data_IF_560519957538
#
_entry.id   IF_560519957538
#
_cell.length_a   1.000
_cell.length_b   1.000
_cell.length_c   1.000
_cell.angle_alpha   90.00
_cell.angle_beta   90.00
_cell.angle_gamma   90.00
#
_symmetry.space_group_name_H-M   'P 1'
#
loop_
_entity.id
_entity.type
_entity.pdbx_description
1 polymer ?
#
# COMPACT_ATOMS: atom_id res chain seq x y z
N UNK A 1 8.79 9.19 4.87
CA UNK A 1 8.78 7.30 5.64
C UNK A 1 8.56 6.68 4.58
N UNK A 2 9.81 5.64 5.25
CA UNK A 2 10.28 4.98 4.11
C UNK A 2 9.36 3.21 4.25
N UNK A 3 8.88 2.77 2.97
CA UNK A 3 8.28 1.24 3.53
C UNK A 3 9.25 0.19 2.81
N UNK A 4 9.71 -0.50 3.73
CA UNK A 4 10.66 -1.67 2.99
C UNK A 4 9.95 -3.03 3.22
N UNK A 5 9.84 -3.61 1.99
CA UNK A 5 9.51 -5.13 2.20
C UNK A 5 10.60 -6.04 3.32
N UNK A 6 10.28 -6.54 4.41
CA UNK A 6 11.77 -7.37 5.36
C UNK A 6 11.68 -8.44 5.13
N UNK A 7 12.75 -8.50 3.22
CA UNK A 7 13.19 -9.74 2.80
C UNK A 7 15.07 -9.57 2.42
N UNK A 8 15.38 -10.35 2.60
CA UNK A 8 16.74 -10.80 1.73
C UNK A 8 17.30 -9.09 1.59
N UNK A 9 17.46 -8.15 0.07
CA UNK A 9 18.13 -6.99 0.51
C UNK A 9 17.44 -6.18 1.54
N UNK A 10 16.45 -6.63 1.68
CA UNK A 10 15.48 -5.32 2.40
C UNK A 10 16.37 -4.88 3.36
N UNK A 11 16.80 -6.09 4.54
CA UNK A 11 17.40 -5.63 5.87
C UNK A 11 18.70 -5.08 5.95
N UNK A 12 19.27 -5.11 4.91
CA UNK A 12 20.69 -4.33 4.89
C UNK A 12 20.16 -2.94 4.26
N UNK A 13 19.18 -2.55 3.37
CA UNK A 13 18.58 -0.92 3.19
C UNK A 13 18.14 -0.66 4.07
N UNK A 14 17.35 -1.47 4.89
CA UNK A 14 16.93 -0.57 5.87
C UNK A 14 17.88 -0.08 7.14
N UNK A 15 18.68 -0.96 7.70
CA UNK A 15 19.82 -0.41 8.52
C UNK A 15 20.52 0.62 7.94
N UNK A 16 20.92 0.78 6.95
CA UNK A 16 21.43 1.71 6.36
C UNK A 16 20.83 3.11 5.75
N UNK A 17 19.61 3.40 5.84
CA UNK A 17 19.02 3.63 5.57
C UNK A 17 18.32 4.65 7.36
N UNK A 18 17.90 3.72 8.06
CA UNK A 18 18.48 4.55 9.44
C UNK A 18 19.43 4.92 10.07
N UNK A 19 20.49 4.69 9.70
CA UNK A 19 22.08 4.56 10.12
C UNK A 19 22.23 6.77 8.93
N UNK A 20 21.50 6.86 8.29
CA UNK A 20 21.32 8.27 7.72
C UNK A 20 20.23 8.56 8.16
N UNK A 21 19.43 8.25 8.98
CA UNK A 21 17.88 9.22 9.77
C UNK A 21 17.06 9.06 9.49
N UNK A 22 17.00 8.39 8.34
CA UNK A 22 15.59 8.42 7.57
C UNK A 22 14.62 6.99 7.97
N UNK A 23 13.32 7.94 8.46
CA UNK A 23 12.74 6.67 8.87
C UNK A 23 11.72 5.75 8.09
N UNK A 24 12.53 4.33 8.47
CA UNK A 24 11.96 3.20 7.97
C UNK A 24 11.10 2.57 8.44
N UNK A 25 9.80 1.98 7.98
CA UNK A 25 9.01 0.82 8.59
C UNK A 25 9.25 -0.51 7.35
N UNK A 26 9.58 -1.30 7.95
CA UNK A 26 9.60 -2.94 7.15
C UNK A 26 7.82 -3.16 7.43
N UNK A 27 7.73 -3.57 5.84
CA UNK A 27 6.74 -4.71 5.66
C UNK A 27 6.85 -6.35 5.25
N UNK A 28 6.26 -6.63 6.38
CA UNK A 28 6.72 -8.43 6.64
C UNK A 28 5.52 -9.14 6.13
N UNK A 29 5.31 -9.77 4.66
CA UNK A 29 3.95 -10.49 4.42
C UNK A 29 3.79 -11.59 5.20
N UNK A 30 2.52 -11.69 5.77
CA UNK A 30 2.37 -12.92 6.18
C UNK A 30 1.58 -14.44 5.62
N UNK A 31 1.91 -14.82 6.21
CA UNK A 31 1.83 -16.33 5.43
C UNK A 31 0.25 -16.64 4.97
N UNK A 32 0.10 -16.97 3.93
CA UNK A 32 -1.40 -17.30 3.09
C UNK A 32 -1.66 -15.94 2.66
N UNK A 33 -0.75 -14.79 2.45
CA UNK A 33 -1.34 -13.66 2.34
C UNK A 33 0.06 -13.50 0.78
N UNK A 34 -0.25 -14.17 -0.26
CA UNK A 34 0.46 -14.06 -1.48
C UNK A 34 -0.12 -12.53 -2.36
N UNK A 35 1.02 -12.51 -3.58
CA UNK A 35 0.38 -11.43 -4.15
C UNK A 35 -0.84 -11.22 -4.87
N UNK A 36 -1.44 -12.28 -5.00
CA UNK A 36 -3.03 -11.91 -6.05
C UNK A 36 -3.54 -11.61 -4.32
N UNK A 37 -3.91 -12.18 -3.22
CA UNK A 37 -4.66 -11.98 -2.41
C UNK A 37 -4.30 -10.48 -1.79
N UNK A 38 -3.26 -9.56 -1.90
CA UNK A 38 -2.73 -8.70 -1.66
C UNK A 38 -3.65 -8.02 -2.26
N UNK A 39 -3.09 -7.90 -3.77
CA UNK A 39 -3.98 -7.52 -4.98
C UNK A 39 -5.50 -7.44 -4.83
N UNK A 40 -5.98 -8.54 -4.30
CA UNK A 40 -7.46 -8.62 -3.81
C UNK A 40 -8.24 -7.63 -2.97
N UNK A 41 -7.22 -7.45 -1.90
CA UNK A 41 -7.45 -6.64 -0.35
C UNK A 41 -7.98 -5.29 -0.96
N UNK A 42 -6.81 -5.03 -1.92
CA UNK A 42 -6.96 -3.15 -2.19
C UNK A 42 -7.67 -3.02 -3.25
N UNK A 43 -8.06 -3.81 -4.15
CA UNK A 43 -8.94 -3.43 -5.24
C UNK A 43 -10.04 -2.84 -4.71
N UNK A 44 -10.76 -2.97 -3.32
CA UNK A 44 -11.96 -2.12 -3.65
C UNK A 44 -11.34 -0.61 -3.88
N UNK A 45 -10.35 -0.01 -3.25
CA UNK A 45 -9.94 1.21 -3.14
C UNK A 45 -9.85 2.35 -4.46
N UNK A 46 -9.31 1.07 -5.81
CA UNK A 46 -9.36 1.11 -7.06
C UNK A 46 -10.83 1.54 -7.22
N UNK A 47 -11.98 0.44 -7.34
CA UNK A 47 -13.10 0.55 -7.62
C UNK A 47 -14.24 1.90 -7.26
N UNK A 48 -13.29 2.23 -5.82
CA UNK A 48 -14.43 3.00 -5.60
C UNK A 48 -13.91 4.68 -5.97
N UNK A 49 -12.82 4.52 -6.89
CA UNK A 49 -11.81 6.07 -7.30
C UNK A 49 -11.01 6.58 -5.91
N UNK A 50 -10.72 6.02 -5.13
CA UNK A 50 -9.74 6.54 -4.15
C UNK A 50 -8.24 6.72 -4.25
N UNK A 51 -8.04 6.14 -5.43
CA UNK A 51 -6.93 6.29 -5.72
C UNK A 51 -6.26 6.72 -6.85
N UNK A 52 -5.32 8.01 -7.22
CA UNK A 52 -5.63 8.51 -8.38
C UNK A 52 -3.91 8.65 -9.01
N UNK A 53 -4.21 8.46 -10.11
CA UNK A 53 -2.73 8.92 -10.83
C UNK A 53 -2.54 10.48 -12.07
N UNK A 54 -1.28 10.70 -11.61
CA UNK A 54 -1.06 11.95 -12.71
C UNK A 54 -1.21 11.31 -14.21
N UNK A 55 -2.39 11.83 -14.73
CA UNK A 55 -2.50 12.12 -16.39
C UNK A 55 -1.72 12.08 -17.30
N UNK A 56 -0.75 12.79 -17.00
CA UNK A 56 0.14 13.17 -18.33
C UNK A 56 1.93 12.64 -17.60
N UNK A 57 1.60 11.62 -16.82
CA UNK A 57 3.21 11.29 -16.41
C UNK A 57 3.54 10.07 -16.76
N UNK A 58 4.47 9.80 -17.65
CA UNK A 58 5.01 8.82 -18.10
C UNK A 58 5.18 6.98 -16.77
N UNK A 59 5.90 7.94 -16.16
CA UNK A 59 5.87 6.46 -14.76
C UNK A 59 4.34 6.42 -14.25
N UNK A 60 3.00 6.79 -13.99
CA UNK A 60 2.37 6.54 -13.79
C UNK A 60 1.73 5.75 -14.65
N UNK A 61 1.65 6.36 -16.11
CA UNK A 61 0.98 5.46 -16.64
C UNK A 61 1.61 3.44 -17.23
N UNK A 62 3.36 3.68 -16.28
CA UNK A 62 3.78 2.61 -16.44
C UNK A 62 3.13 1.47 -15.45
N UNK A 63 2.69 2.33 -13.77
CA UNK A 63 2.52 1.34 -12.83
C UNK A 63 0.78 1.22 -13.25
N UNK A 64 0.25 1.69 -13.95
CA UNK A 64 -1.33 1.54 -14.25
C UNK A 64 -1.21 0.10 -15.17
N UNK A 65 -0.30 0.17 -16.37
CA UNK A 65 -0.20 -0.76 -17.53
C UNK A 65 0.59 -2.39 -16.72
N UNK A 66 1.46 -1.85 -15.69
CA UNK A 66 1.83 -3.17 -14.98
C UNK A 66 0.60 -3.76 -14.25
N UNK A 67 -0.15 -3.00 -13.49
CA UNK A 67 -1.90 -3.43 -12.78
C UNK A 67 -2.17 -4.07 -13.20
N UNK A 68 -2.78 -3.81 -14.57
CA UNK A 68 -3.50 -4.16 -15.29
C UNK A 68 -3.42 -5.39 -16.28
N UNK A 69 -1.64 -5.72 -16.48
CA UNK A 69 -1.43 -6.94 -16.69
C UNK A 69 -1.26 -8.00 -15.64
N UNK A 70 -1.18 -7.78 -14.42
CA UNK A 70 -1.27 -8.56 -13.06
C UNK A 70 -2.63 -9.62 -13.59
N UNK A 71 -2.14 -11.14 -13.28
CA UNK A 71 -1.14 -11.78 -12.35
C UNK A 71 -0.01 -11.91 -14.13
N UNK A 72 -0.36 -11.63 -14.84
CA UNK A 72 0.53 -12.52 -16.38
C UNK A 72 1.19 -11.55 -16.94
N UNK A 73 1.20 -10.12 -16.25
CA UNK A 73 2.79 -9.57 -17.15
C UNK A 73 4.18 -9.82 -16.53
N UNK A 74 5.27 -9.58 -17.13
CA UNK A 74 6.58 -9.48 -17.41
C UNK A 74 7.10 -9.24 -15.95
N UNK A 75 6.72 -8.14 -15.15
CA UNK A 75 7.29 -7.49 -14.01
C UNK A 75 5.81 -7.15 -13.35
N UNK A 76 6.11 -7.30 -12.48
CA UNK A 76 4.98 -6.76 -10.96
C UNK A 76 5.98 -5.70 -9.81
N UNK A 77 6.52 -5.36 -9.75
CA UNK A 77 7.72 -4.59 -8.71
C UNK A 77 6.50 -3.51 -8.52
N UNK A 78 5.90 -3.06 -9.51
CA UNK A 78 5.31 -1.93 -9.30
C UNK A 78 3.78 -2.08 -8.58
N UNK A 79 3.16 -3.72 -8.86
CA UNK A 79 2.22 -4.24 -8.31
C UNK A 79 2.26 -4.29 -6.66
N UNK A 80 3.98 -4.84 -6.23
CA UNK A 80 3.98 -5.24 -5.18
C UNK A 80 4.44 -3.60 -4.06
N UNK A 81 4.87 -3.05 -4.96
CA UNK A 81 5.27 -1.47 -3.99
C UNK A 81 3.48 -1.01 -3.96
N UNK A 82 3.04 -0.64 -4.90
CA UNK A 82 1.64 -0.45 -4.58
C UNK A 82 0.98 -0.95 -3.60
N UNK A 83 0.58 -2.27 -3.79
CA UNK A 83 -0.60 -3.06 -3.14
C UNK A 83 0.58 -2.96 -1.12
N UNK A 84 1.19 -2.79 -1.00
CA UNK A 84 2.25 -2.49 0.28
C UNK A 84 1.64 -1.57 0.68
N UNK A 85 2.34 -0.70 -0.09
CA UNK A 85 1.87 1.31 0.29
C UNK A 85 0.15 0.92 0.78
N UNK A 86 -1.14 0.80 0.07
CA UNK A 86 -1.85 1.14 0.11
C UNK A 86 -2.67 0.22 1.36
N UNK A 87 -1.92 -1.18 1.70
CA UNK A 87 -2.21 -1.86 2.66
C UNK A 87 -1.93 -1.04 4.08
N UNK A 88 -0.59 -0.44 4.18
CA UNK A 88 -0.50 0.65 5.16
C UNK A 88 -1.12 1.60 4.90
N UNK A 89 -1.36 2.18 4.51
CA UNK A 89 -2.00 3.14 4.51
C UNK A 89 -3.31 3.13 4.99
N UNK A 90 -3.83 2.23 4.67
CA UNK A 90 -5.40 1.77 5.26
C UNK A 90 -5.43 0.76 6.81
N UNK A 91 -4.33 0.40 6.96
CA UNK A 91 -4.30 0.20 8.13
C UNK A 91 -3.24 1.37 9.18
N UNK A 92 -3.08 1.89 8.61
CA UNK A 92 -3.16 3.29 9.65
C UNK A 92 -4.26 3.85 9.32
N UNK A 93 -5.57 3.99 9.19
CA UNK A 93 -6.44 4.04 8.84
C UNK A 93 -6.56 5.94 8.22
N UNK A 94 -5.91 6.04 7.56
CA UNK A 94 -5.35 7.13 6.82
C UNK A 94 -6.37 6.89 5.33
N UNK A 95 -7.02 6.15 5.00
CA UNK A 95 -7.81 5.70 3.36
C UNK A 95 -8.67 4.64 4.23
N UNK A 96 -9.80 5.13 4.21
CA UNK A 96 -11.32 3.93 4.57
C UNK A 96 -11.68 3.17 3.35
N UNK A 97 -11.47 1.98 3.68
CA UNK A 97 -12.00 0.71 2.63
C UNK A 97 -13.29 1.04 2.72
N UNK A 98 -13.82 0.13 1.46
CA UNK A 98 -15.18 0.60 1.13
C UNK A 98 -15.95 -0.40 2.03
N UNK A 99 -15.66 -1.34 2.39
CA UNK A 99 -16.23 -2.41 3.29
C UNK A 99 -16.55 -1.89 4.78
N UNK A 100 -15.19 -1.01 5.09
CA UNK A 100 -15.10 -0.36 6.04
C UNK A 100 -16.70 0.79 6.87
N UNK A 101 -17.22 1.36 5.34
CA UNK A 101 -17.95 2.34 5.32
C UNK A 101 -19.55 1.91 5.67
N UNK A 102 -19.64 0.12 5.25
CA UNK A 102 -20.92 -0.38 5.67
C UNK A 102 -21.15 -0.47 7.46
N UNK A 103 -20.30 -0.65 8.29
CA UNK A 103 -20.29 -0.36 9.91
C UNK A 103 -20.84 0.71 10.39
N UNK A 104 -21.96 0.79 10.97
CA UNK A 104 -22.76 1.87 11.76
C UNK A 104 -21.50 2.79 11.54
N UNK A 105 -22.05 4.19 11.96
CA UNK A 105 -20.99 5.35 12.25
C UNK A 105 -21.05 5.15 13.74
N UNK A 106 -19.31 5.18 13.86
CA UNK A 106 -18.75 5.31 14.79
C UNK A 106 -19.17 6.66 15.93
N UNK A 107 -19.47 6.38 16.87
CA UNK A 107 -19.59 8.09 17.45
C UNK A 107 -18.17 8.43 17.64
N UNK A 108 -18.38 10.04 16.79
CA UNK A 108 -17.36 10.48 17.02
C UNK A 108 -16.18 10.40 18.78
N UNK A 109 -15.36 10.00 18.75
CA UNK A 109 -14.39 9.73 19.90
C UNK A 109 -14.59 11.76 20.11
N UNK A 110 -15.46 12.20 21.69
CA UNK A 110 -14.97 13.18 21.82
C UNK A 110 -13.22 13.41 22.29
N UNK A 111 -12.85 14.17 21.01
CA UNK A 111 -11.74 14.68 21.21
C UNK A 111 -12.16 16.30 22.56
N UNK A 112 -11.29 14.92 23.79
CA UNK A 112 -10.84 16.29 24.66
C UNK A 112 -9.42 16.81 24.66
N UNK A 113 -9.98 17.90 24.14
CA UNK A 113 -9.07 19.01 24.01
C UNK A 113 -8.37 19.58 25.10
N UNK A 114 -6.86 19.57 25.75
CA UNK A 114 -6.42 20.68 27.12
C UNK A 114 -5.94 21.72 26.19
#
# INVERSE_FOLDING_TARGET
MVLIEAKASGIPLTSELRRMGIPVINFTPSRGNDKQARVNSISPLFESGKVYAPMHEHFAQEVVEECAAFPHGDHDDYVDSTTQALMRIRQGGLLPHPEDEKEEPREPRQLEYY
#
